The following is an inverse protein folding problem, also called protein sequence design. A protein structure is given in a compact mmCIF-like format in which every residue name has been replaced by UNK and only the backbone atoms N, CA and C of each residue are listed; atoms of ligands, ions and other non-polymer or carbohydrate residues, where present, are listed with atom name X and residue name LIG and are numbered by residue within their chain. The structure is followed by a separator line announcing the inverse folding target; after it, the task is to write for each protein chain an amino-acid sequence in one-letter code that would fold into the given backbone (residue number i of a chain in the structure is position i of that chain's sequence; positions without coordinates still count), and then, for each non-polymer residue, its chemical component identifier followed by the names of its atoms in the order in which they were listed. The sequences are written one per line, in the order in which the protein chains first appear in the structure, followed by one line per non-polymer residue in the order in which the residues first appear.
data_IF_407731423041
#
_entry.id   IF_407731423041
#
_cell.length_a   1.000
_cell.length_b   1.000
_cell.length_c   1.000
_cell.angle_alpha   90.00
_cell.angle_beta   90.00
_cell.angle_gamma   90.00
#
_symmetry.space_group_name_H-M   'P 1'
#
loop_
_entity.id
_entity.type
_entity.pdbx_description
1 polymer ?
#
# COMPACT_ATOMS: atom_id res chain seq x y z
N UNK A 1 -5.16 -32.99 29.77
CA UNK A 1 -5.37 -33.07 28.87
C UNK A 1 -5.49 -31.41 27.84
N UNK A 2 -4.23 -30.96 26.92
CA UNK A 2 -4.07 -30.65 25.84
C UNK A 2 -5.23 -30.14 24.71
N UNK A 3 -4.71 -29.66 23.92
CA UNK A 3 -3.32 -28.81 23.40
C UNK A 3 -4.18 -27.43 22.81
N UNK A 4 -2.92 -26.38 22.14
CA UNK A 4 -2.50 -26.01 20.53
C UNK A 4 -2.26 -24.79 20.85
N UNK A 5 0.14 -24.76 20.87
CA UNK A 5 0.31 -24.54 19.63
C UNK A 5 0.29 -23.20 19.63
N UNK A 6 1.35 -22.19 19.69
CA UNK A 6 2.70 -22.00 19.80
C UNK A 6 2.76 -21.58 17.33
N UNK A 7 2.90 -20.68 17.60
CA UNK A 7 3.32 -19.88 16.33
C UNK A 7 4.19 -18.34 16.83
N UNK A 8 5.19 -18.44 17.72
CA UNK A 8 5.72 -17.12 17.29
C UNK A 8 7.07 -17.34 16.31
N UNK A 9 6.50 -16.55 14.87
CA UNK A 9 7.46 -16.93 13.83
C UNK A 9 8.53 -16.02 14.22
N UNK A 10 9.69 -16.61 14.94
CA UNK A 10 11.23 -15.59 14.84
C UNK A 10 11.40 -15.61 13.24
N UNK A 11 11.94 -14.14 13.21
CA UNK A 11 12.53 -14.32 12.00
C UNK A 11 12.05 -13.12 11.04
N UNK A 12 12.22 -12.20 11.16
CA UNK A 12 12.03 -11.16 10.12
C UNK A 12 13.34 -9.88 10.62
N UNK A 13 14.22 -8.89 9.68
CA UNK A 13 14.96 -8.05 10.06
C UNK A 13 14.11 -6.71 11.25
N UNK A 14 14.67 -6.52 12.58
CA UNK A 14 14.67 -5.62 13.49
C UNK A 14 13.71 -4.14 13.20
N UNK A 15 14.05 -3.46 11.74
CA UNK A 15 13.40 -2.49 11.23
C UNK A 15 12.52 -3.25 10.31
N UNK A 16 11.83 -3.82 9.84
CA UNK A 16 11.28 -4.34 8.73
C UNK A 16 9.81 -4.53 9.84
N UNK A 17 9.38 -4.91 11.09
CA UNK A 17 8.66 -5.65 12.27
C UNK A 17 8.33 -4.27 12.89
N UNK A 18 8.34 -2.90 12.44
CA UNK A 18 8.09 -1.95 12.68
C UNK A 18 6.80 -1.64 12.48
N UNK A 19 5.52 -1.69 13.10
CA UNK A 19 3.98 -1.40 13.01
C UNK A 19 4.37 0.69 12.57
N UNK A 20 3.20 0.73 11.82
CA UNK A 20 3.13 2.06 10.93
C UNK A 20 2.68 2.78 12.02
N UNK A 21 2.02 2.65 13.21
CA UNK A 21 1.76 3.31 14.83
C UNK A 21 3.10 3.73 15.14
N UNK A 22 3.93 2.87 15.32
CA UNK A 22 5.41 2.58 16.19
C UNK A 22 6.17 3.52 14.90
N UNK A 23 5.97 3.33 14.21
CA UNK A 23 7.30 4.26 12.73
C UNK A 23 6.76 5.59 13.00
N UNK A 24 5.67 5.63 13.18
CA UNK A 24 5.33 7.56 13.36
C UNK A 24 5.54 7.88 14.60
N UNK A 25 5.28 6.89 15.29
CA UNK A 25 5.58 7.55 16.70
C UNK A 25 7.53 7.62 17.12
N UNK A 26 8.34 6.98 16.54
CA UNK A 26 9.88 7.64 16.26
C UNK A 26 10.00 8.36 15.04
N UNK A 27 9.03 8.73 14.49
CA UNK A 27 9.25 9.89 13.52
C UNK A 27 9.24 11.11 14.26
N UNK A 28 7.76 11.28 15.10
CA UNK A 28 7.52 12.56 15.69
C UNK A 28 8.76 12.82 17.19
N UNK A 29 9.54 11.57 17.60
CA UNK A 29 10.27 11.86 18.35
C UNK A 29 11.92 11.95 17.97
N UNK A 30 11.53 11.74 16.87
CA UNK A 30 13.07 12.21 16.10
C UNK A 30 13.11 14.15 15.58
N UNK A 31 11.78 14.23 15.21
CA UNK A 31 11.35 15.38 14.30
C UNK A 31 11.74 16.80 16.13
N UNK A 32 11.24 16.02 17.11
CA UNK A 32 11.21 16.61 18.65
C UNK A 32 12.83 17.36 18.85
N UNK A 33 13.65 15.75 18.43
CA UNK A 33 14.93 15.78 18.55
C UNK A 33 15.94 16.46 18.02
N UNK A 34 15.76 16.80 16.93
CA UNK A 34 15.65 17.71 15.64
C UNK A 34 15.91 19.44 15.64
N UNK A 35 14.82 19.29 16.61
CA UNK A 35 14.39 20.52 16.80
C UNK A 35 14.78 21.24 18.23
N UNK A 36 15.79 20.28 18.97
CA UNK A 36 16.12 21.22 20.17
C UNK A 36 17.92 21.47 19.68
N UNK A 37 17.88 22.82 20.12
CA UNK A 37 18.72 23.77 20.19
C UNK A 37 20.15 23.37 20.14
N UNK A 38 20.43 21.82 21.09
CA UNK A 38 21.96 21.98 21.33
C UNK A 38 22.06 19.98 21.22
N UNK A 39 22.19 20.09 19.54
CA UNK A 39 22.28 18.57 18.79
C UNK A 39 22.99 19.26 18.02
N UNK A 40 24.47 17.88 17.81
CA UNK A 40 25.37 17.85 17.27
C UNK A 40 25.20 17.93 15.73
N UNK A 41 25.51 18.16 14.92
CA UNK A 41 25.64 17.79 13.26
C UNK A 41 25.70 16.19 13.09
N UNK A 42 26.86 15.44 13.51
CA UNK A 42 26.97 14.23 13.35
C UNK A 42 25.90 13.53 13.89
N UNK A 43 24.92 13.81 14.86
CA UNK A 43 23.88 13.38 15.60
C UNK A 43 22.70 13.73 14.82
N UNK A 44 22.24 14.87 14.04
CA UNK A 44 21.20 15.31 13.52
C UNK A 44 21.33 14.54 11.95
N UNK A 45 22.71 13.89 11.50
CA UNK A 45 22.98 13.19 10.33
C UNK A 45 22.29 11.79 10.36
N UNK A 46 23.17 10.88 11.77
CA UNK A 46 22.38 9.49 12.18
C UNK A 46 20.80 9.60 12.30
N UNK A 47 20.49 10.91 12.49
CA UNK A 47 18.77 10.81 12.83
C UNK A 47 17.98 11.30 11.39
N UNK A 48 18.31 12.21 10.41
CA UNK A 48 17.94 12.20 9.41
C UNK A 48 17.82 10.92 8.55
N UNK A 49 18.86 9.99 9.06
CA UNK A 49 19.08 8.46 8.09
C UNK A 49 18.14 7.49 8.70
N UNK A 50 17.86 7.63 10.13
CA UNK A 50 16.68 6.71 10.76
C UNK A 50 15.28 6.89 10.02
N UNK A 51 14.91 8.36 10.58
CA UNK A 51 13.75 9.23 9.48
C UNK A 51 13.42 8.74 8.00
N UNK A 52 14.44 8.70 7.30
CA UNK A 52 14.68 8.37 6.08
C UNK A 52 14.08 6.77 5.83
N UNK A 53 14.73 6.02 6.29
CA UNK A 53 14.14 4.48 6.85
C UNK A 53 12.60 4.31 7.36
N UNK A 54 12.69 4.98 8.21
CA UNK A 54 11.12 4.96 8.89
C UNK A 54 10.15 5.19 7.91
N UNK A 55 10.42 6.69 7.10
CA UNK A 55 9.79 6.72 6.04
C UNK A 55 9.57 5.78 4.87
N UNK A 56 10.70 5.06 4.74
CA UNK A 56 10.39 4.22 3.87
C UNK A 56 9.29 2.92 3.93
N UNK A 57 9.50 2.43 5.25
CA UNK A 57 8.97 1.73 5.74
C UNK A 57 7.07 2.00 5.87
N UNK A 58 7.20 3.18 5.95
CA UNK A 58 5.48 3.47 5.86
C UNK A 58 4.95 4.07 4.52
N UNK A 59 5.81 4.20 3.34
CA UNK A 59 6.17 4.06 2.44
C UNK A 59 5.09 2.69 1.54
N UNK A 60 6.14 1.57 2.01
CA UNK A 60 5.78 0.08 1.63
C UNK A 60 4.42 -0.12 2.08
N UNK A 61 4.26 0.10 3.08
CA UNK A 61 2.74 -0.43 3.87
C UNK A 61 1.83 0.45 3.48
N UNK A 62 1.81 1.73 3.18
CA UNK A 62 0.50 2.43 2.72
C UNK A 62 0.46 1.33 1.14
N UNK A 63 1.44 1.09 0.26
CA UNK A 63 1.21 0.75 -0.80
C UNK A 63 0.57 -0.39 -0.92
N UNK A 64 1.45 -1.28 0.04
CA UNK A 64 0.68 -2.86 0.34
C UNK A 64 -0.99 -2.80 0.62
N UNK A 65 -0.96 -1.64 1.43
CA UNK A 65 -2.53 -1.11 1.70
C UNK A 65 -3.51 -0.99 0.95
N UNK A 66 -3.02 -0.22 -0.26
CA UNK A 66 -3.47 0.29 -1.54
C UNK A 66 -3.88 -1.24 -2.25
N UNK A 67 -2.43 -1.64 -2.76
CA UNK A 67 -2.92 -3.06 -3.57
C UNK A 67 -3.98 -3.74 -3.18
N UNK A 68 -4.18 -4.05 -1.40
CA UNK A 68 -5.08 -4.75 -1.48
C UNK A 68 -6.25 -4.30 -1.14
N UNK A 69 -6.84 -2.98 -0.60
CA UNK A 69 -7.83 -2.48 -1.69
C UNK A 69 -8.35 -2.10 -2.81
N UNK A 70 -7.58 -2.60 -3.38
CA UNK A 70 -7.52 -2.59 -5.45
C UNK A 70 -8.06 -3.69 -5.31
N UNK A 71 -7.52 -5.04 -4.69
CA UNK A 71 -7.93 -5.84 -5.26
C UNK A 71 -9.30 -6.39 -4.28
N UNK A 72 -9.71 -6.14 -3.27
CA UNK A 72 -11.09 -6.10 -3.11
C UNK A 72 -11.95 -5.20 -3.53
N UNK A 73 -11.77 -4.28 -4.44
CA UNK A 73 -12.72 -3.48 -4.94
C UNK A 73 -12.91 -4.69 -5.88
N UNK A 74 -11.98 -4.82 -7.13
CA UNK A 74 -12.27 -5.75 -7.73
C UNK A 74 -12.57 -7.17 -8.07
N UNK A 75 -12.51 -7.82 -6.73
CA UNK A 75 -13.34 -8.89 -5.90
C UNK A 75 -14.84 -8.94 -6.30
N UNK A 76 -15.22 -7.55 -5.10
CA UNK A 76 -16.40 -6.74 -5.16
C UNK A 76 -17.15 -6.51 -6.86
N UNK A 77 -16.41 -6.02 -7.79
CA UNK A 77 -17.23 -5.96 -9.04
C UNK A 77 -17.48 -7.32 -9.75
N UNK A 78 -15.96 -8.10 -10.02
CA UNK A 78 -16.31 -9.41 -10.45
C UNK A 78 -17.51 -10.12 -9.59
N UNK A 79 -17.90 -9.73 -9.01
CA UNK A 79 -19.60 -10.94 -8.13
C UNK A 79 -20.33 -10.05 -8.67
N UNK A 80 -20.51 -8.93 -8.91
CA UNK A 80 -21.72 -7.94 -9.81
C UNK A 80 -21.92 -7.99 -10.70
N UNK A 81 -20.28 -8.28 -11.31
CA UNK A 81 -20.77 -8.57 -13.55
C UNK A 81 -21.28 -9.83 -13.72
N UNK A 82 -21.86 -10.37 -13.56
CA UNK A 82 -23.28 -11.05 -14.39
C UNK A 82 -24.04 -10.55 -15.07
N UNK A 83 -23.98 -9.47 -15.41
CA UNK A 83 -25.11 -8.95 -16.17
C UNK A 83 -25.10 -8.19 -17.33
N UNK A 84 -25.13 -8.90 -19.11
CA UNK A 84 -25.32 -7.84 -19.42
C UNK A 84 -24.41 -6.91 -20.41
N UNK A 85 -23.65 -7.31 -21.15
CA UNK A 85 -22.87 -6.67 -22.35
C UNK A 85 -23.12 -7.39 -23.53
N UNK A 86 -23.96 -7.60 -24.02
CA UNK A 86 -24.56 -8.27 -25.23
C UNK A 86 -25.23 -7.29 -26.13
N UNK A 87 -24.80 -5.77 -26.35
CA UNK A 87 -25.41 -5.55 -27.50
C UNK A 87 -24.72 -4.68 -28.47
N UNK A 88 -24.66 -4.83 -29.68
CA UNK A 88 -25.19 -5.65 -30.82
C UNK A 88 -24.80 -5.72 -32.15
N UNK A 89 -24.55 -6.49 -32.42
CA UNK A 89 -24.28 -6.06 -34.17
C UNK A 89 -25.47 -5.87 -35.32
N UNK A 90 -25.32 -4.81 -35.17
CA UNK A 90 -26.91 -4.09 -35.96
C UNK A 90 -26.15 -3.92 -37.34
N UNK A 91 -25.71 -5.03 -37.96
CA UNK A 91 -26.27 -5.23 -39.27
C UNK A 91 -27.00 -4.52 -40.14
N UNK A 92 -26.81 -3.15 -40.42
CA UNK A 92 -27.74 -2.64 -41.28
C UNK A 92 -27.41 -2.65 -42.51
N UNK A 93 -27.45 -3.40 -43.31
CA UNK A 93 -27.76 -3.17 -44.71
C UNK A 93 -28.59 -2.48 -45.58
N UNK A 94 -27.57 -1.20 -45.81
CA UNK A 94 -28.29 -0.84 -46.88
C UNK A 94 -27.36 -1.04 -48.44
N UNK A 95 -27.88 -1.40 -48.66
CA UNK A 95 -27.95 -1.62 -50.17
C UNK A 95 -28.76 -0.37 -50.77
N UNK A 96 -27.73 0.34 -51.76
CA UNK A 96 -28.15 1.54 -52.97
C UNK A 96 -26.91 1.76 -53.44
N UNK A 97 -26.53 0.82 -54.87
CA UNK A 97 -26.11 1.13 -55.58
C UNK A 97 -27.28 2.33 -56.64
N UNK A 98 -26.66 3.55 -56.79
CA UNK A 98 -27.11 4.13 -57.52
C UNK A 98 -25.63 4.81 -58.36
N UNK A 99 -25.46 4.24 -59.88
CA UNK A 99 -24.73 4.99 -60.55
C UNK A 99 -24.76 6.62 -60.80
N UNK A 100 -23.88 7.40 -60.68
CA UNK A 100 -23.65 8.41 -62.28
C UNK A 100 -22.00 8.82 -61.44
#
# INVERSE_FOLDING_TARGET
MSPAAKKKSDSADPDNEIGFAAAMEELNRIVAELEADDVDVDVMAERVERAALLVSICRDRLDATRYHVEEIIVGLDGESGRGDDAESADADDSDSDIDD
#
